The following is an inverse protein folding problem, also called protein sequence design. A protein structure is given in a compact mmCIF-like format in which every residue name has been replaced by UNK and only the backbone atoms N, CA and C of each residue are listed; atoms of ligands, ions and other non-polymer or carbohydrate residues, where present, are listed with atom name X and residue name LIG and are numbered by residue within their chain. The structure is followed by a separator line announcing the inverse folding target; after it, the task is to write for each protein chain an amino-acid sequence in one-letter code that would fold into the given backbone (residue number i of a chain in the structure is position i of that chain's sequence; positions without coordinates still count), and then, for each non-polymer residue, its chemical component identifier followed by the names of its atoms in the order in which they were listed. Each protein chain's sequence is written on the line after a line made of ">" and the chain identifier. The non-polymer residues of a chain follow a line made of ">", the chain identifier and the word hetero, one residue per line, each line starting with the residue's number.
data_IF_016443037346
#
_entry.id   IF_016443037346
#
_cell.length_a   1.000
_cell.length_b   1.000
_cell.length_c   1.000
_cell.angle_alpha   90.00
_cell.angle_beta   90.00
_cell.angle_gamma   90.00
#
_symmetry.space_group_name_H-M   'P 1'
#
loop_
_entity.id
_entity.type
_entity.pdbx_description
1 polymer ?
#
# COMPACT_ATOMS: atom_id res chain seq x y z
N UNK A 1 21.11 -24.64 84.24
CA UNK A 1 21.61 -23.52 83.82
C UNK A 1 22.53 -23.33 82.98
N UNK A 2 22.08 -22.64 82.01
CA UNK A 2 22.95 -22.00 80.55
C UNK A 2 22.92 -23.34 79.42
N UNK A 3 22.08 -22.79 78.53
CA UNK A 3 22.00 -21.99 77.49
C UNK A 3 23.07 -22.46 76.23
N UNK A 4 23.20 -22.83 75.28
CA UNK A 4 22.61 -23.11 73.81
C UNK A 4 22.75 -21.65 73.71
N UNK A 5 23.61 -21.38 72.43
CA UNK A 5 23.27 -20.92 71.08
C UNK A 5 24.11 -21.01 70.43
N UNK A 6 24.00 -21.99 69.53
CA UNK A 6 23.08 -21.17 67.65
C UNK A 6 24.54 -21.54 66.95
N UNK A 7 24.69 -22.16 66.31
CA UNK A 7 25.15 -22.43 64.98
C UNK A 7 24.80 -21.62 63.64
N UNK A 8 24.78 -21.04 63.05
CA UNK A 8 24.74 -20.06 62.10
C UNK A 8 24.37 -20.33 60.63
N UNK A 9 23.73 -21.25 60.19
CA UNK A 9 23.85 -21.80 59.08
C UNK A 9 23.21 -20.94 58.07
N UNK A 10 23.96 -20.54 57.55
CA UNK A 10 23.61 -19.51 56.33
C UNK A 10 23.28 -20.18 55.10
N UNK A 11 21.69 -20.86 54.93
CA UNK A 11 21.65 -21.38 53.47
C UNK A 11 21.30 -19.99 52.41
N UNK A 12 21.92 -19.96 52.00
CA UNK A 12 21.91 -18.79 50.93
C UNK A 12 20.98 -19.60 49.88
N UNK A 13 19.77 -19.56 49.71
CA UNK A 13 18.72 -19.27 48.57
C UNK A 13 19.09 -18.57 47.31
N UNK A 14 19.90 -18.71 46.79
CA UNK A 14 19.74 -18.13 45.73
C UNK A 14 18.38 -18.78 44.53
N UNK A 15 17.13 -18.39 44.62
CA UNK A 15 16.42 -18.48 43.99
C UNK A 15 17.06 -17.53 42.31
N UNK A 16 17.70 -17.41 41.30
CA UNK A 16 18.19 -16.53 40.21
C UNK A 16 16.46 -16.53 39.74
N UNK A 17 15.49 -16.41 39.48
CA UNK A 17 14.73 -16.01 38.60
C UNK A 17 15.51 -15.60 37.74
N UNK A 18 15.39 -16.38 36.67
CA UNK A 18 16.35 -16.49 35.15
C UNK A 18 14.50 -15.88 34.35
N UNK A 19 14.48 -14.86 34.68
CA UNK A 19 13.81 -14.08 33.08
C UNK A 19 14.47 -14.72 32.42
N UNK A 20 13.47 -15.76 31.27
CA UNK A 20 13.84 -16.26 30.20
C UNK A 20 13.19 -14.54 29.31
N UNK A 21 14.31 -13.23 29.27
CA UNK A 21 13.90 -12.66 28.36
C UNK A 21 14.55 -13.29 27.53
N UNK A 22 13.52 -13.86 26.40
CA UNK A 22 13.56 -13.94 24.91
C UNK A 22 14.11 -12.48 24.31
N UNK A 23 15.42 -12.74 24.15
CA UNK A 23 15.78 -11.76 22.86
C UNK A 23 15.78 -12.13 21.94
N UNK A 24 14.27 -11.49 21.46
CA UNK A 24 13.95 -11.13 20.11
C UNK A 24 15.16 -10.68 19.31
N UNK A 25 15.53 -11.76 18.25
CA UNK A 25 16.48 -11.16 17.07
C UNK A 25 14.97 -10.37 16.14
N UNK A 26 15.03 -9.41 16.50
CA UNK A 26 13.87 -8.87 15.52
C UNK A 26 14.70 -8.28 14.27
N UNK A 27 15.79 -8.09 13.84
CA UNK A 27 16.54 -7.70 12.68
C UNK A 27 15.62 -8.11 11.46
N UNK A 28 14.85 -9.11 11.48
CA UNK A 28 13.84 -9.33 9.96
C UNK A 28 12.36 -9.13 10.79
N UNK A 29 12.24 -8.16 11.75
CA UNK A 29 10.67 -8.39 12.22
C UNK A 29 10.16 -7.18 11.04
N UNK A 30 8.58 -7.70 10.95
CA UNK A 30 8.25 -6.22 9.86
C UNK A 30 6.64 -5.94 10.94
N UNK A 31 6.43 -4.90 11.04
CA UNK A 31 5.14 -4.16 11.94
C UNK A 31 4.27 -3.72 10.55
N UNK A 32 3.38 -3.31 11.44
CA UNK A 32 2.19 -2.54 10.82
C UNK A 32 2.66 -0.88 10.26
N UNK A 33 3.57 -0.45 10.55
CA UNK A 33 4.37 0.76 10.45
C UNK A 33 5.54 0.83 9.32
N UNK A 34 6.01 -0.32 9.26
CA UNK A 34 7.01 -0.83 8.29
C UNK A 34 6.25 -0.56 6.77
N UNK A 35 6.96 0.08 5.78
CA UNK A 35 7.22 0.19 4.27
C UNK A 35 6.53 -1.33 3.39
N UNK A 36 7.80 -1.87 4.25
CA UNK A 36 7.70 -3.62 3.34
C UNK A 36 6.16 -4.58 3.87
N UNK A 37 5.46 -4.17 5.04
CA UNK A 37 4.23 -4.31 4.99
C UNK A 37 2.69 -3.72 4.66
N UNK A 38 2.60 -2.75 4.24
CA UNK A 38 2.33 -1.86 3.53
C UNK A 38 2.44 -2.71 1.86
N UNK A 39 3.43 -2.71 1.00
CA UNK A 39 3.53 -3.55 0.02
C UNK A 39 3.52 -4.67 -0.24
N UNK A 40 3.74 -5.40 0.81
CA UNK A 40 3.88 -7.14 0.95
C UNK A 40 1.49 -7.00 1.18
N UNK A 41 1.52 -6.22 1.80
CA UNK A 41 -0.55 -6.40 1.94
C UNK A 41 -1.19 -5.54 0.36
N UNK A 42 -0.91 -4.79 -0.01
CA UNK A 42 -0.97 -4.35 -1.40
C UNK A 42 -0.88 -5.72 -2.50
N UNK A 43 0.47 -6.10 -2.27
CA UNK A 43 0.80 -7.22 -3.55
C UNK A 43 0.09 -8.32 -3.30
N UNK A 44 -0.36 -8.86 -2.27
CA UNK A 44 -1.63 -9.98 -2.06
C UNK A 44 -2.75 -9.74 -2.01
N UNK A 45 -3.02 -8.37 -1.73
CA UNK A 45 -4.44 -8.07 -1.81
C UNK A 45 -5.16 -8.31 -3.19
N UNK A 46 -6.45 -8.59 -3.43
CA UNK A 46 -6.95 -9.08 -4.69
C UNK A 46 -6.88 -7.55 -6.02
N UNK A 47 -6.91 -8.30 -6.95
CA UNK A 47 -6.98 -7.29 -7.78
C UNK A 47 -7.93 -6.28 -8.27
N UNK A 48 -8.52 -5.31 -8.05
CA UNK A 48 -9.62 -4.54 -8.13
C UNK A 48 -9.43 -3.88 -9.11
N UNK A 49 -8.13 -3.08 -9.33
CA UNK A 49 -8.26 -1.53 -10.17
C UNK A 49 -8.49 -1.95 -11.55
N UNK A 50 -8.30 -3.40 -12.04
CA UNK A 50 -7.96 -3.80 -13.70
C UNK A 50 -9.46 -3.77 -14.15
N UNK A 51 -10.95 -3.29 -13.75
CA UNK A 51 -11.68 -3.39 -14.22
C UNK A 51 -12.78 -1.62 -13.69
N UNK A 52 -12.05 -0.64 -13.24
CA UNK A 52 -12.05 0.17 -12.96
C UNK A 52 -13.19 1.68 -14.17
N UNK A 53 -12.39 0.74 -15.20
CA UNK A 53 -13.05 1.74 -15.99
C UNK A 53 -14.41 1.00 -16.63
N UNK A 54 -14.83 0.14 -16.26
CA UNK A 54 -16.08 -0.54 -16.06
C UNK A 54 -17.05 -0.17 -15.26
N UNK A 55 -16.50 0.18 -13.86
CA UNK A 55 -17.52 0.98 -12.81
C UNK A 55 -17.11 1.50 -11.84
N UNK A 56 -15.87 2.53 -12.12
CA UNK A 56 -15.80 3.36 -11.86
C UNK A 56 -15.35 3.64 -10.32
N UNK A 57 -14.78 2.44 -9.68
CA UNK A 57 -14.23 2.68 -8.64
C UNK A 57 -13.37 1.03 -8.26
N UNK A 58 -12.34 1.31 -7.13
CA UNK A 58 -11.14 0.83 -7.30
C UNK A 58 -11.35 -0.33 -5.88
N UNK A 59 -13.04 -0.17 -5.44
CA UNK A 59 -13.36 -0.85 -4.02
C UNK A 59 -13.65 -2.38 -4.27
N UNK A 60 -13.88 -2.90 -5.53
CA UNK A 60 -14.50 -3.94 -6.40
C UNK A 60 -13.59 -4.58 -7.33
N UNK A 61 -13.81 -5.77 -7.77
CA UNK A 61 -13.51 -6.21 -9.00
C UNK A 61 -14.80 -6.82 -9.32
N UNK A 62 -15.34 -7.03 -10.34
CA UNK A 62 -16.50 -7.57 -11.08
C UNK A 62 -16.38 -8.36 -11.26
N UNK A 63 -16.74 -10.36 -11.06
CA UNK A 63 -16.22 -11.22 -11.47
C UNK A 63 -16.63 -11.72 -12.47
N UNK A 64 -16.36 -12.12 -13.66
CA UNK A 64 -16.41 -13.18 -14.56
C UNK A 64 -17.29 -14.05 -14.44
N UNK A 65 -18.39 -14.64 -14.95
CA UNK A 65 -18.83 -13.56 -16.43
C UNK A 65 -20.01 -12.65 -16.02
N UNK A 66 -20.31 -11.63 -16.55
CA UNK A 66 -20.71 -10.33 -16.67
C UNK A 66 -21.36 -9.84 -18.40
N UNK A 67 -22.32 -8.74 -17.95
CA UNK A 67 -22.63 -8.07 -19.36
C UNK A 67 -22.86 -6.89 -19.25
N UNK A 68 -21.97 -5.93 -19.87
CA UNK A 68 -22.11 -4.18 -20.38
C UNK A 68 -23.41 -3.79 -21.49
N UNK A 69 -23.65 -2.95 -21.43
CA UNK A 69 -24.25 -2.05 -22.51
C UNK A 69 -23.84 -0.25 -22.57
N UNK A 70 -23.19 -0.25 -23.65
CA UNK A 70 -22.85 0.47 -24.47
C UNK A 70 -23.17 0.97 -25.57
N UNK A 71 -23.96 2.32 -25.94
CA UNK A 71 -24.33 2.97 -26.81
C UNK A 71 -25.39 2.18 -27.62
N UNK A 72 -26.19 1.35 -26.65
CA UNK A 72 -26.84 0.27 -27.17
C UNK A 72 -26.68 -1.15 -27.69
N UNK A 73 -25.52 -1.14 -27.55
CA UNK A 73 -24.79 -2.21 -28.12
C UNK A 73 -24.25 -3.42 -26.47
N UNK A 74 -24.53 -4.36 -26.82
CA UNK A 74 -24.50 -5.51 -25.27
C UNK A 74 -23.28 -6.06 -25.97
N UNK A 75 -22.42 -6.22 -24.69
CA UNK A 75 -20.91 -6.88 -24.73
C UNK A 75 -20.98 -7.95 -23.53
N UNK A 76 -21.39 -9.48 -23.84
CA UNK A 76 -20.52 -10.46 -23.02
C UNK A 76 -19.15 -10.32 -22.81
N UNK A 77 -18.87 -10.57 -21.15
CA UNK A 77 -17.63 -10.44 -21.26
C UNK A 77 -17.14 -12.30 -19.87
N UNK A 78 -16.63 -12.93 -20.70
CA UNK A 78 -16.85 -14.09 -20.03
C UNK A 78 -15.49 -14.63 -20.01
N UNK A 79 -14.53 -14.21 -19.82
CA UNK A 79 -12.85 -14.17 -20.05
C UNK A 79 -12.63 -13.04 -19.92
N UNK A 80 -11.06 -12.94 -19.34
CA UNK A 80 -10.22 -11.45 -19.80
C UNK A 80 -9.91 -11.10 -21.27
N UNK A 81 -9.52 -11.80 -22.14
CA UNK A 81 -9.63 -11.54 -23.99
C UNK A 81 -11.13 -11.12 -24.18
N UNK A 82 -11.98 -11.31 -23.80
CA UNK A 82 -13.30 -10.15 -23.71
C UNK A 82 -13.29 -8.40 -23.96
N UNK A 83 -12.74 -8.14 -22.43
CA UNK A 83 -12.00 -7.14 -22.04
C UNK A 83 -11.43 -6.38 -23.18
N UNK A 84 -10.45 -6.62 -23.87
CA UNK A 84 -10.05 -6.11 -25.03
C UNK A 84 -10.42 -6.04 -26.23
N UNK A 85 -12.27 -6.74 -26.31
CA UNK A 85 -13.13 -6.71 -27.32
C UNK A 85 -13.99 -5.02 -27.03
N UNK A 86 -13.95 -4.88 -26.03
CA UNK A 86 -15.07 -3.83 -25.44
C UNK A 86 -14.01 -2.30 -25.55
N UNK A 87 -12.90 -2.75 -25.05
CA UNK A 87 -11.59 -1.20 -25.20
C UNK A 87 -11.82 -0.96 -26.59
N UNK A 88 -11.36 -1.84 -27.42
CA UNK A 88 -11.41 -1.40 -29.17
C UNK A 88 -12.45 -0.80 -29.28
N UNK A 89 -13.67 -1.03 -28.94
CA UNK A 89 -15.05 -0.47 -29.07
C UNK A 89 -14.61 0.64 -28.68
N UNK A 90 -14.95 1.20 -27.34
CA UNK A 90 -14.58 2.81 -26.88
C UNK A 90 -13.94 3.66 -27.27
N UNK A 91 -12.51 2.76 -28.00
CA UNK A 91 -11.32 3.90 -28.94
C UNK A 91 -11.82 3.94 -29.86
N UNK A 92 -12.92 3.18 -30.33
CA UNK A 92 -13.52 3.68 -31.99
C UNK A 92 -14.49 4.82 -32.05
N UNK A 93 -14.84 5.10 -30.77
CA UNK A 93 -16.29 5.60 -30.62
C UNK A 93 -15.58 6.86 -30.57
N UNK A 94 -16.24 8.39 -30.88
CA UNK A 94 -15.78 9.73 -30.98
C UNK A 94 -16.72 10.06 -29.62
N UNK A 95 -17.75 9.94 -29.11
CA UNK A 95 -18.78 10.14 -27.67
C UNK A 95 -18.28 9.71 -26.64
N UNK A 96 -18.04 10.56 -25.52
CA UNK A 96 -17.66 9.94 -23.90
C UNK A 96 -18.67 9.22 -24.01
N UNK A 97 -18.42 7.68 -24.49
CA UNK A 97 -19.30 6.37 -23.70
C UNK A 97 -19.70 5.94 -22.22
N UNK A 98 -21.02 5.50 -22.39
CA UNK A 98 -21.15 5.49 -20.92
C UNK A 98 -21.57 3.79 -20.72
N UNK A 99 -20.77 3.48 -20.03
CA UNK A 99 -21.07 1.85 -19.95
C UNK A 99 -21.82 1.66 -18.65
N UNK A 100 -22.85 0.83 -19.36
CA UNK A 100 -23.67 0.59 -17.91
C UNK A 100 -24.06 -1.08 -18.03
N UNK A 101 -23.49 -1.57 -17.24
CA UNK A 101 -23.59 -2.74 -16.13
C UNK A 101 -24.87 -3.42 -15.90
N UNK A 102 -25.16 -4.88 -16.82
CA UNK A 102 -26.50 -5.14 -16.27
C UNK A 102 -26.43 -5.80 -15.22
N UNK A 103 -27.21 -6.29 -14.18
CA UNK A 103 -26.76 -7.30 -13.03
C UNK A 103 -28.25 -8.21 -13.12
N UNK A 104 -28.11 -9.13 -12.25
CA UNK A 104 -27.07 -8.73 -11.35
C UNK A 104 -25.24 -9.38 -11.80
N UNK A 105 -24.53 -9.09 -10.71
CA UNK A 105 -22.98 -9.24 -10.76
C UNK A 105 -22.75 -10.17 -9.46
N UNK A 106 -21.59 -10.75 -9.83
CA UNK A 106 -20.79 -10.67 -8.56
C UNK A 106 -20.04 -9.79 -8.64
N UNK A 107 -19.18 -9.63 -7.60
CA UNK A 107 -17.92 -8.50 -7.18
C UNK A 107 -17.44 -9.23 -6.25
N UNK A 108 -16.33 -8.88 -6.07
CA UNK A 108 -14.54 -9.51 -4.97
C UNK A 108 -14.40 -7.97 -4.17
N UNK A 109 -13.59 -8.47 -2.90
CA UNK A 109 -13.21 -7.32 -2.28
C UNK A 109 -11.67 -7.19 -2.17
N UNK A 110 -11.13 -6.52 -1.16
CA UNK A 110 -9.69 -6.22 -1.01
C UNK A 110 -9.09 -7.93 -0.66
N UNK A 111 -9.87 -8.53 0.07
CA UNK A 111 -9.65 -9.66 1.14
C UNK A 111 -9.92 -10.82 0.49
N UNK A 112 -10.85 -10.81 -0.91
CA UNK A 112 -10.85 -11.88 -1.60
C UNK A 112 -12.34 -12.36 -1.27
N UNK A 113 -13.30 -11.79 -0.59
CA UNK A 113 -14.78 -11.78 -0.20
C UNK A 113 -15.57 -11.97 -0.96
N UNK A 114 -16.55 -12.56 -1.95
CA UNK A 114 -17.63 -12.64 -3.07
C UNK A 114 -18.27 -11.85 -2.41
N UNK A 115 -19.32 -11.21 -3.27
CA UNK A 115 -20.92 -10.45 -2.97
C UNK A 115 -21.69 -10.51 -4.15
N UNK A 116 -22.72 -10.88 -4.42
CA UNK A 116 -23.96 -10.70 -4.87
C UNK A 116 -24.32 -9.70 -4.84
N UNK A 117 -24.44 -8.85 -6.45
CA UNK A 117 -25.20 -7.13 -6.21
C UNK A 117 -26.25 -7.72 -7.38
N UNK A 118 -27.40 -6.69 -7.10
CA UNK A 118 -28.60 -6.73 -7.92
C UNK A 118 -29.19 -5.41 -8.51
N UNK A 119 -28.32 -4.41 -8.13
CA UNK A 119 -28.19 -2.88 -8.47
C UNK A 119 -27.07 -1.98 -8.65
N UNK A 120 -26.63 -1.13 -9.64
CA UNK A 120 -25.92 -0.06 -9.33
C UNK A 120 -26.20 0.50 -8.35
N UNK A 121 -27.36 0.90 -7.49
CA UNK A 121 -27.42 1.34 -6.52
C UNK A 121 -26.51 0.79 -5.13
N UNK A 122 -26.60 -0.98 -5.31
CA UNK A 122 -26.30 -1.58 -4.24
C UNK A 122 -24.43 -1.78 -4.58
N UNK A 123 -23.91 -1.57 -5.53
CA UNK A 123 -22.50 -1.50 -6.16
C UNK A 123 -21.97 -0.18 -5.42
N UNK A 124 -22.36 1.08 -5.69
CA UNK A 124 -22.10 2.18 -4.97
C UNK A 124 -22.24 2.57 -3.89
N UNK A 125 -22.99 2.17 -3.49
CA UNK A 125 -22.96 2.15 -1.92
C UNK A 125 -21.92 1.42 -1.38
N UNK A 126 -21.69 -0.14 -1.91
CA UNK A 126 -20.38 -0.78 -1.54
C UNK A 126 -19.21 -0.04 -1.47
N UNK A 127 -18.90 0.31 -2.89
CA UNK A 127 -17.87 1.36 -3.17
C UNK A 127 -18.08 2.64 -2.33
N UNK A 128 -18.36 2.74 -1.91
CA UNK A 128 -18.56 4.09 -0.85
C UNK A 128 -18.35 3.84 0.54
N UNK A 129 -18.01 2.51 0.96
CA UNK A 129 -17.65 2.26 2.24
C UNK A 129 -16.74 1.31 2.73
N UNK A 130 -16.40 0.46 1.25
CA UNK A 130 -15.06 -0.60 1.44
C UNK A 130 -14.18 0.28 1.07
N UNK A 131 -12.94 -0.36 1.49
CA UNK A 131 -11.62 0.57 1.14
C UNK A 131 -11.19 0.26 -0.03
N UNK A 132 -10.46 1.27 -0.76
CA UNK A 132 -10.11 1.56 -2.17
C UNK A 132 -8.56 0.82 -2.46
N UNK A 133 -8.73 -0.05 -3.38
CA UNK A 133 -7.32 -1.11 -3.72
C UNK A 133 -6.49 -0.23 -4.14
N UNK A 134 -5.42 -0.30 -4.15
CA UNK A 134 -3.93 0.04 -4.38
C UNK A 134 -3.19 -0.77 -4.38
N UNK A 135 -2.92 -1.87 -5.56
CA UNK A 135 -2.48 -3.43 -5.37
C UNK A 135 -1.23 -2.88 -6.05
N UNK A 136 -0.38 -3.92 -5.78
CA UNK A 136 1.10 -4.20 -6.74
C UNK A 136 0.73 -5.64 -7.29
N UNK A 137 0.44 -5.25 -8.84
CA UNK A 137 0.32 -6.55 -9.27
C UNK A 137 1.74 -7.24 -9.90
N UNK A 138 2.66 -6.38 -10.09
CA UNK A 138 3.88 -6.99 -10.95
C UNK A 138 4.51 -8.11 -9.90
N UNK A 139 4.70 -8.51 -8.88
CA UNK A 139 4.97 -9.53 -7.88
C UNK A 139 4.33 -10.80 -7.56
N UNK A 140 4.46 -11.89 -7.94
CA UNK A 140 3.40 -13.39 -7.36
C UNK A 140 4.32 -13.97 -6.43
N UNK A 141 3.75 -14.34 -5.66
CA UNK A 141 4.46 -15.38 -4.62
C UNK A 141 4.48 -16.51 -4.43
N UNK A 142 5.95 -17.28 -4.71
CA UNK A 142 5.45 -18.95 -4.95
C UNK A 142 5.49 -19.57 -3.37
N UNK A 143 4.11 -19.66 -3.55
CA UNK A 143 3.86 -20.47 -2.14
C UNK A 143 4.00 -21.48 -2.24
N UNK A 144 4.00 -22.46 -0.91
CA UNK A 144 3.87 -21.81 0.43
C UNK A 144 4.86 -21.08 0.80
N UNK A 145 4.79 -19.94 1.68
CA UNK A 145 5.84 -19.34 2.89
C UNK A 145 4.84 -19.73 3.81
N UNK A 146 6.24 -19.23 5.11
CA UNK A 146 6.09 -19.50 6.56
C UNK A 146 6.45 -18.00 6.69
N UNK A 147 5.35 -18.41 8.45
CA UNK A 147 5.80 -16.76 8.70
C UNK A 147 5.80 -17.29 10.36
N UNK A 148 6.71 -16.61 11.09
CA UNK A 148 6.85 -15.96 12.49
C UNK A 148 6.27 -14.86 13.20
N UNK A 149 5.11 -15.52 13.59
CA UNK A 149 3.70 -14.39 14.12
C UNK A 149 4.20 -13.98 15.59
N UNK A 150 4.25 -13.09 16.33
CA UNK A 150 4.89 -12.77 17.59
C UNK A 150 3.65 -11.87 17.73
N UNK A 151 3.17 -12.17 19.37
CA UNK A 151 2.10 -11.05 20.31
C UNK A 151 3.45 -10.49 20.97
N UNK A 152 2.67 -8.85 20.91
CA UNK A 152 3.42 -8.30 21.91
C UNK A 152 3.29 -8.41 23.21
N UNK A 153 1.78 -8.82 23.26
CA UNK A 153 1.29 -8.86 24.86
C UNK A 153 1.98 -9.51 25.81
N UNK A 154 2.15 -10.10 25.31
CA UNK A 154 2.83 -11.51 25.87
C UNK A 154 4.27 -12.74 25.60
N UNK A 155 4.37 -12.07 24.07
CA UNK A 155 6.03 -12.30 23.41
C UNK A 155 5.64 -14.36 23.08
N UNK A 156 4.53 -14.48 23.03
CA UNK A 156 4.20 -15.61 22.13
C UNK A 156 4.39 -15.60 20.80
N UNK A 157 5.28 -16.39 20.23
CA UNK A 157 5.44 -17.13 19.09
C UNK A 157 4.94 -18.05 17.86
N UNK A 158 3.86 -17.99 16.97
CA UNK A 158 3.45 -19.08 16.35
C UNK A 158 3.72 -18.77 15.12
N UNK A 159 3.91 -20.07 14.12
CA UNK A 159 4.17 -20.31 12.87
C UNK A 159 3.31 -20.63 12.00
N UNK A 160 2.96 -19.69 10.83
CA UNK A 160 1.53 -20.06 10.02
C UNK A 160 2.31 -20.09 8.63
N UNK A 161 1.51 -20.92 8.20
CA UNK A 161 2.13 -21.52 6.87
C UNK A 161 0.82 -20.44 5.91
N UNK A 162 1.68 -19.82 4.84
CA UNK A 162 0.69 -19.14 4.06
C UNK A 162 0.32 -19.71 2.54
N UNK A 163 -0.14 -20.12 2.39
CA UNK A 163 -0.43 -20.89 0.84
C UNK A 163 -1.28 -20.47 0.05
N UNK A 164 -1.76 -19.15 0.00
CA UNK A 164 -2.09 -18.36 -1.34
C UNK A 164 -1.90 -16.89 -1.14
N UNK A 165 -2.07 -16.04 -1.45
CA UNK A 165 -2.84 -14.49 -1.14
C UNK A 165 -3.51 -13.83 -0.29
N UNK A 166 -4.86 -14.61 -0.93
CA UNK A 166 -6.09 -14.66 0.29
C UNK A 166 -5.49 -15.06 1.36
N UNK A 167 -5.09 -16.19 2.00
CA UNK A 167 -4.77 -16.36 3.26
C UNK A 167 -3.30 -15.11 3.75
N UNK A 168 -2.64 -14.54 2.66
CA UNK A 168 -1.56 -13.80 3.34
C UNK A 168 -1.78 -12.23 3.67
N UNK A 169 -2.82 -11.92 2.84
CA UNK A 169 -3.48 -10.59 3.17
C UNK A 169 -4.78 -10.84 4.43
N UNK A 170 -5.83 -12.13 4.71
CA UNK A 170 -6.33 -12.57 5.96
C UNK A 170 -5.45 -12.35 6.73
N UNK A 171 -4.72 -12.99 6.46
CA UNK A 171 -3.14 -12.78 7.99
C UNK A 171 -2.95 -11.15 8.45
N UNK A 172 -2.23 -10.93 7.30
CA UNK A 172 -2.06 -9.26 7.70
C UNK A 172 -2.42 -8.29 7.63
N UNK A 173 -4.12 -8.72 7.54
CA UNK A 173 -5.47 -7.85 8.40
C UNK A 173 -5.63 -8.27 9.56
N UNK A 174 -5.19 -9.37 9.56
CA UNK A 174 -5.73 -9.78 11.15
C UNK A 174 -4.66 -8.93 12.14
N UNK A 175 -3.03 -9.36 11.87
CA UNK A 175 -1.90 -8.31 12.89
C UNK A 175 -2.47 -7.10 12.50
N UNK A 176 -2.40 -6.18 11.84
CA UNK A 176 -3.05 -4.89 12.23
C UNK A 176 -4.49 -4.53 12.84
N UNK A 177 -5.27 -5.18 12.85
CA UNK A 177 -6.14 -5.48 13.80
C UNK A 177 -5.24 -6.00 15.60
N UNK A 178 -3.90 -6.07 15.68
CA UNK A 178 -3.66 -6.59 16.81
C UNK A 178 -2.60 -5.83 17.50
N UNK A 179 -1.74 -6.09 18.42
CA UNK A 179 -0.47 -6.24 19.05
C UNK A 179 0.14 -6.97 18.44
N UNK A 180 0.12 -7.32 17.04
CA UNK A 180 1.30 -8.64 16.52
C UNK A 180 2.44 -7.70 15.22
N UNK A 181 3.14 -8.72 15.32
CA UNK A 181 4.32 -8.13 14.33
C UNK A 181 5.07 -9.92 13.54
N UNK A 182 5.58 -9.51 12.77
CA UNK A 182 5.87 -11.23 11.97
C UNK A 182 7.26 -10.56 11.23
N UNK A 183 7.87 -12.27 11.19
CA UNK A 183 8.87 -12.21 10.51
C UNK A 183 8.68 -13.46 9.18
N UNK A 184 9.13 -13.30 8.14
CA UNK A 184 8.90 -14.18 6.73
C UNK A 184 10.21 -15.57 6.82
N UNK A 185 9.81 -16.42 6.99
CA UNK A 185 11.07 -17.75 7.13
C UNK A 185 11.28 -17.64 5.52
N UNK A 186 12.82 -17.33 5.30
CA UNK A 186 13.47 -17.40 4.08
C UNK A 186 14.24 -18.27 4.21
N UNK A 187 14.66 -18.93 2.82
CA UNK A 187 14.69 -18.70 1.51
C UNK A 187 12.74 -18.08 0.97
N UNK A 188 12.53 -17.41 0.36
CA UNK A 188 10.77 -17.49 -0.45
C UNK A 188 10.88 -16.87 -1.78
N UNK A 189 10.73 -17.65 -2.74
CA UNK A 189 10.43 -17.35 -3.74
C UNK A 189 9.57 -16.44 -4.54
N UNK A 190 9.75 -15.42 -5.62
CA UNK A 190 8.89 -14.32 -6.66
C UNK A 190 8.63 -15.04 -7.29
N UNK A 191 7.72 -14.72 -8.44
CA UNK A 191 7.65 -14.52 -9.88
C UNK A 191 7.67 -13.37 -10.01
N UNK A 192 7.94 -12.58 -11.09
CA UNK A 192 8.15 -11.07 -11.54
C UNK A 192 8.41 -11.28 -12.94
N UNK A 193 7.62 -10.62 -14.19
CA UNK A 193 7.75 -10.84 -15.21
C UNK A 193 7.81 -11.83 -15.46
N UNK A 194 7.43 -13.15 -15.19
CA UNK A 194 7.41 -14.97 -15.56
C UNK A 194 8.74 -15.52 -15.13
N UNK A 195 9.80 -14.19 -14.65
CA UNK A 195 11.10 -14.51 -13.76
C UNK A 195 11.26 -15.34 -12.40
N UNK A 196 11.38 -16.23 -11.77
CA UNK A 196 11.96 -16.86 -10.47
C UNK A 196 12.93 -16.29 -10.22
N UNK A 197 12.63 -15.44 -8.57
CA UNK A 197 13.36 -14.76 -8.02
C UNK A 197 13.35 -15.50 -6.70
N UNK A 198 14.85 -15.77 -6.05
CA UNK A 198 14.87 -16.17 -4.92
C UNK A 198 15.16 -15.01 -3.68
N UNK A 199 14.60 -15.05 -2.79
CA UNK A 199 14.56 -13.61 -1.96
C UNK A 199 14.98 -14.24 -0.70
N UNK A 200 16.01 -13.20 -0.08
CA UNK A 200 16.67 -14.60 1.37
C UNK A 200 16.58 -13.14 2.02
N UNK A 201 15.99 -11.89 2.11
CA UNK A 201 15.82 -11.45 3.85
C UNK A 201 15.05 -10.24 2.98
N UNK A 202 14.62 -9.28 4.34
CA UNK A 202 13.33 -8.04 3.68
C UNK A 202 14.46 -6.81 3.19
N UNK A 203 15.50 -7.23 3.36
CA UNK A 203 16.39 -5.41 2.31
C UNK A 203 15.71 -6.29 1.05
N UNK A 204 16.27 -7.62 0.48
CA UNK A 204 16.40 -8.04 -0.61
C UNK A 204 14.91 -7.81 -1.41
N UNK A 205 13.65 -8.16 -0.57
CA UNK A 205 12.50 -7.86 -0.99
C UNK A 205 11.96 -6.78 -0.73
N UNK A 206 12.38 -5.63 -0.27
CA UNK A 206 12.40 -4.15 -0.40
C UNK A 206 12.92 -3.89 -1.61
N UNK A 207 14.12 -3.93 -2.33
CA UNK A 207 14.56 -3.65 -2.99
C UNK A 207 14.08 -4.34 -4.37
N UNK A 208 13.26 -5.67 -4.46
CA UNK A 208 12.25 -6.07 -5.66
C UNK A 208 11.56 -5.62 -5.53
N UNK A 209 10.37 -4.39 -4.53
CA UNK A 209 9.61 -3.43 -4.70
C UNK A 209 9.54 -1.99 -5.17
N UNK A 210 11.26 -1.19 -4.67
CA UNK A 210 11.89 -0.42 -5.60
C UNK A 210 12.41 -0.76 -7.11
N UNK A 211 12.31 -1.67 -7.31
CA UNK A 211 12.73 -2.13 -8.52
C UNK A 211 11.67 -2.22 -9.47
N UNK A 212 10.50 -1.85 -9.12
CA UNK A 212 9.24 -2.41 -10.14
C UNK A 212 8.83 -0.94 -11.27
N UNK A 213 8.47 -1.18 -12.39
CA UNK A 213 8.14 -0.33 -12.94
C UNK A 213 6.95 0.08 -12.36
N UNK A 214 6.60 1.91 -12.70
CA UNK A 214 5.63 2.56 -12.29
C UNK A 214 3.80 1.83 -12.72
N UNK A 215 4.02 0.88 -13.90
CA UNK A 215 2.82 0.48 -14.31
C UNK A 215 2.09 -0.81 -13.05
N UNK A 216 3.33 -1.07 -12.56
CA UNK A 216 3.00 -2.10 -11.23
C UNK A 216 2.08 -1.43 -10.46
N UNK A 217 1.93 -0.25 -9.68
CA UNK A 217 1.42 0.75 -9.44
C UNK A 217 -0.37 0.83 -9.74
N UNK A 218 -0.89 0.78 -11.08
CA UNK A 218 -1.84 1.60 -11.40
C UNK A 218 -2.40 -0.07 -12.93
N UNK A 219 -3.10 -0.59 -12.06
CA UNK A 219 -2.67 -1.31 -12.91
C UNK A 219 -4.65 -1.29 -13.73
N UNK A 220 -5.07 -0.39 -13.74
CA UNK A 220 -6.40 -0.03 -14.58
C UNK A 220 -6.29 -0.40 -16.09
N UNK A 221 -6.92 -2.01 -16.53
CA UNK A 221 -6.63 -2.27 -18.09
C UNK A 221 -7.07 -0.94 -18.94
N UNK A 222 -8.01 -0.17 -18.77
CA UNK A 222 -8.06 1.06 -19.80
C UNK A 222 -8.33 2.41 -19.02
N UNK A 223 -7.78 3.17 -19.45
CA UNK A 223 -8.10 4.91 -18.76
C UNK A 223 -8.84 5.27 -20.44
N UNK A 224 -10.07 5.97 -19.96
CA UNK A 224 -10.56 6.61 -20.72
C UNK A 224 -9.76 7.76 -20.69
N UNK A 225 -9.67 8.75 -22.19
CA UNK A 225 -8.70 9.54 -22.67
C UNK A 225 -9.31 11.20 -22.34
N UNK A 226 -9.29 10.99 -21.06
CA UNK A 226 -10.46 12.12 -20.29
C UNK A 226 -9.18 12.51 -19.07
N UNK A 227 -8.15 13.35 -19.59
CA UNK A 227 -7.12 13.88 -18.32
C UNK A 227 -5.98 13.83 -18.92
N UNK A 228 -4.99 14.91 -18.76
CA UNK A 228 -3.59 14.80 -18.28
C UNK A 228 -3.16 14.19 -17.41
N UNK A 229 -2.23 13.16 -16.91
CA UNK A 229 -1.99 12.47 -15.59
C UNK A 229 -1.88 13.32 -14.87
N UNK A 230 -0.94 14.52 -15.30
CA UNK A 230 -0.89 15.62 -14.12
C UNK A 230 -2.39 16.18 -13.75
N UNK A 231 -3.42 16.72 -14.26
CA UNK A 231 -4.69 16.89 -13.88
C UNK A 231 -5.36 15.95 -13.04
N UNK A 232 -5.08 14.82 -13.34
CA UNK A 232 -5.39 14.05 -12.36
C UNK A 232 -4.40 13.67 -10.92
N UNK A 233 -3.59 13.94 -11.57
CA UNK A 233 -3.32 14.29 -9.84
C UNK A 233 -3.32 15.38 -8.98
N UNK A 234 -3.31 16.68 -10.00
CA UNK A 234 -3.59 17.83 -9.47
C UNK A 234 -5.00 18.04 -8.60
N UNK A 235 -6.25 17.17 -9.26
CA UNK A 235 -7.26 17.33 -8.64
C UNK A 235 -7.25 16.07 -7.55
N UNK A 236 -6.35 15.07 -7.05
CA UNK A 236 -6.45 14.72 -6.15
C UNK A 236 -5.08 15.04 -5.14
N UNK A 237 -4.75 16.20 -5.00
CA UNK A 237 -3.79 16.91 -4.25
C UNK A 237 -4.47 17.83 -3.48
N UNK A 238 -5.56 18.53 -4.80
CA UNK A 238 -6.07 19.85 -4.10
C UNK A 238 -7.79 19.49 -3.66
N UNK A 239 -8.00 17.99 -3.43
CA UNK A 239 -8.92 17.37 -2.84
C UNK A 239 -9.09 17.55 -1.52
N UNK A 240 -7.98 17.17 -0.67
CA UNK A 240 -7.97 17.53 0.85
C UNK A 240 -6.78 17.70 1.25
N UNK A 241 -6.89 17.29 2.48
CA UNK A 241 -5.13 17.63 3.15
C UNK A 241 -4.17 16.38 3.81
N UNK A 242 -3.27 16.67 3.52
CA UNK A 242 -2.39 15.73 4.04
C UNK A 242 -1.72 15.69 5.11
N UNK A 243 -0.87 14.78 6.06
CA UNK A 243 0.25 14.48 6.55
C UNK A 243 1.23 13.66 6.23
N UNK A 244 2.75 13.91 6.90
CA UNK A 244 3.30 12.91 6.25
C UNK A 244 3.53 11.64 7.23
N UNK A 245 2.98 10.32 6.71
CA UNK A 245 2.64 9.21 7.09
C UNK A 245 4.26 8.45 7.27
N UNK A 246 5.20 8.64 6.53
CA UNK A 246 6.48 8.32 6.63
C UNK A 246 7.16 9.00 6.09
N UNK A 247 8.50 9.45 6.47
CA UNK A 247 9.95 9.92 5.97
C UNK A 247 10.70 8.75 5.94
N UNK A 248 11.53 7.86 5.29
CA UNK A 248 12.93 6.64 5.10
C UNK A 248 13.91 7.45 4.43
N UNK A 249 14.94 7.52 5.24
CA UNK A 249 16.31 7.70 4.28
C UNK A 249 16.84 6.55 4.20
N UNK A 250 17.39 5.66 3.47
CA UNK A 250 18.55 4.66 2.82
C UNK A 250 17.75 3.46 3.92
N UNK A 251 16.63 3.44 3.97
CA UNK A 251 15.74 2.06 4.93
C UNK A 251 15.64 2.75 6.03
N UNK A 252 16.02 3.48 6.60
CA UNK A 252 15.20 3.59 8.21
C UNK A 252 14.51 5.05 8.01
N UNK A 253 13.31 5.12 9.15
CA UNK A 253 12.84 6.04 8.66
C UNK A 253 12.84 6.95 9.88
N UNK A 254 12.81 8.36 9.43
CA UNK A 254 13.08 9.44 10.10
C UNK A 254 12.06 10.16 10.85
N UNK A 255 12.40 10.81 11.93
CA UNK A 255 11.01 11.33 12.97
C UNK A 255 11.04 12.67 12.27
N UNK A 256 9.98 12.79 11.83
CA UNK A 256 9.03 14.05 11.40
C UNK A 256 8.35 14.87 11.81
N UNK A 257 8.04 15.92 11.83
CA UNK A 257 7.20 16.25 12.88
C UNK A 257 5.38 16.22 12.28
N UNK A 258 4.47 16.40 12.99
CA UNK A 258 3.07 16.18 12.69
C UNK A 258 2.67 17.82 12.48
N UNK A 259 2.65 17.61 10.94
CA UNK A 259 2.00 19.13 10.35
C UNK A 259 1.07 18.10 9.36
N UNK A 260 -0.04 19.37 9.07
CA UNK A 260 -0.93 19.43 7.97
C UNK A 260 -0.64 20.02 7.39
N UNK A 261 -0.85 19.76 5.61
CA UNK A 261 -0.44 19.82 4.57
C UNK A 261 -1.47 20.30 3.53
N UNK A 262 -1.79 21.08 2.93
CA UNK A 262 -2.66 21.65 2.40
C UNK A 262 -2.55 22.17 1.10
N UNK A 263 -2.37 21.89 -0.34
CA UNK A 263 -1.68 21.96 -1.24
C UNK A 263 -3.05 22.69 -2.55
N UNK A 264 -2.69 23.88 -2.55
CA UNK A 264 -3.86 24.34 -2.60
C UNK A 264 -4.00 24.83 -4.58
N UNK A 265 -4.76 25.19 -4.89
CA UNK A 265 -4.66 24.81 -6.64
C UNK A 265 -4.20 26.05 -7.67
N UNK A 266 -3.60 27.08 -6.80
CA UNK A 266 -2.63 28.37 -7.32
C UNK A 266 -1.54 27.93 -7.02
N UNK A 267 -0.98 26.87 -6.56
CA UNK A 267 0.32 26.14 -6.37
C UNK A 267 0.98 26.66 -5.09
N UNK A 268 0.05 27.13 -4.20
CA UNK A 268 0.72 27.49 -2.83
C UNK A 268 0.37 25.62 -2.13
N UNK A 269 1.46 26.11 -1.36
CA UNK A 269 1.26 25.00 0.34
C UNK A 269 1.26 25.33 1.79
N UNK A 270 -0.39 25.42 2.03
CA UNK A 270 -0.10 25.96 3.62
C UNK A 270 -0.01 25.02 4.54
N UNK A 271 0.72 25.10 5.69
CA UNK A 271 1.50 24.38 6.79
C UNK A 271 0.97 24.38 8.21
N UNK A 272 0.13 23.60 8.50
CA UNK A 272 -0.77 23.85 9.51
C UNK A 272 -0.24 22.95 10.77
N UNK A 273 -0.30 23.90 11.79
CA UNK A 273 0.57 23.51 12.89
C UNK A 273 2.30 23.54 13.17
N UNK A 274 2.47 24.53 11.89
CA UNK A 274 3.83 25.67 11.88
C UNK A 274 3.49 26.72 12.54
N UNK A 275 4.55 26.76 13.57
CA UNK A 275 3.99 28.06 13.92
C UNK A 275 4.49 29.54 13.57
N UNK A 276 5.00 29.24 12.54
CA UNK A 276 5.28 30.67 11.64
C UNK A 276 4.67 30.29 10.75
N UNK A 277 4.72 31.60 9.45
CA UNK A 277 4.42 31.77 8.21
C UNK A 277 4.99 31.33 7.38
N UNK A 278 4.83 30.27 6.97
CA UNK A 278 5.43 29.28 5.57
C UNK A 278 4.87 29.78 4.15
N UNK A 279 6.43 30.53 3.66
CA UNK A 279 5.81 30.43 2.10
C UNK A 279 6.42 29.39 1.42
N UNK A 280 5.51 28.36 1.04
CA UNK A 280 5.76 27.40 0.14
C UNK A 280 5.21 26.91 -1.42
N UNK A 281 5.71 26.21 -2.02
CA UNK A 281 5.16 26.59 -3.46
C UNK A 281 5.27 24.78 -3.64
N UNK A 282 4.21 24.25 -4.93
CA UNK A 282 4.18 23.11 -5.38
C UNK A 282 4.04 23.44 -7.01
N UNK A 283 5.06 22.38 -7.98
CA UNK A 283 4.72 22.11 -9.19
C UNK A 283 5.00 20.67 -9.67
N UNK A 284 4.08 20.48 -10.77
CA UNK A 284 3.17 19.15 -11.36
C UNK A 284 4.22 18.73 -12.54
N UNK A 285 5.26 18.15 -13.03
CA UNK A 285 5.73 18.02 -14.44
C UNK A 285 5.38 16.75 -14.50
N UNK A 286 5.37 16.42 -16.45
CA UNK A 286 5.56 15.37 -16.88
C UNK A 286 6.53 14.80 -17.67
N UNK A 287 7.50 14.23 -17.34
CA UNK A 287 8.61 13.86 -18.68
C UNK A 287 8.72 11.99 -18.46
N UNK A 288 8.60 11.74 -19.63
CA UNK A 288 8.74 10.13 -20.50
C UNK A 288 7.42 9.68 -19.50
N UNK A 289 5.98 9.79 -19.88
CA UNK A 289 5.31 9.10 -18.93
C UNK A 289 5.71 8.95 -17.00
N UNK A 290 6.80 9.60 -16.74
CA UNK A 290 6.69 9.96 -15.29
C UNK A 290 6.52 11.44 -14.84
N UNK A 291 5.82 10.89 -13.42
CA UNK A 291 5.07 12.56 -13.09
C UNK A 291 6.16 12.60 -11.42
N UNK A 292 6.48 14.16 -11.54
CA UNK A 292 7.19 14.79 -11.17
C UNK A 292 6.46 15.81 -9.91
N UNK A 293 6.51 15.55 -9.13
CA UNK A 293 6.24 16.79 -7.77
C UNK A 293 7.15 17.82 -6.87
N UNK A 294 7.67 18.25 -7.59
CA UNK A 294 8.38 19.41 -6.45
C UNK A 294 7.71 20.05 -5.66
N UNK A 295 8.22 20.43 -4.40
CA UNK A 295 8.10 21.02 -3.10
C UNK A 295 9.05 21.91 -3.05
N UNK A 296 8.63 23.71 -3.19
CA UNK A 296 9.96 24.09 -2.23
C UNK A 296 9.28 24.68 -1.43
N UNK A 297 10.19 25.09 0.01
CA UNK A 297 9.62 25.64 1.18
C UNK A 297 11.08 26.64 1.15
N UNK A 298 10.52 27.82 2.15
CA UNK A 298 11.28 29.34 2.55
C UNK A 298 11.98 28.62 3.74
N UNK A 299 11.49 27.76 4.75
CA UNK A 299 11.98 27.68 6.00
C UNK A 299 12.77 26.19 6.10
N UNK A 300 13.84 26.37 6.82
CA UNK A 300 15.03 25.25 6.71
C UNK A 300 14.57 24.48 7.31
N UNK A 301 12.96 24.38 8.15
CA UNK A 301 12.83 23.21 8.42
C UNK A 301 11.89 21.90 7.68
N UNK A 302 12.03 22.34 6.61
CA UNK A 302 11.35 21.69 5.79
C UNK A 302 12.63 20.90 4.16
N UNK A 303 13.89 21.33 5.06
CA UNK A 303 14.44 20.41 3.72
C UNK A 303 14.93 19.16 3.32
N UNK A 304 14.02 18.45 4.23
CA UNK A 304 13.88 16.52 4.01
C UNK A 304 13.22 16.72 2.79
N UNK A 305 12.01 17.53 2.58
CA UNK A 305 10.93 17.39 1.75
C UNK A 305 11.39 18.31 0.62
N UNK A 306 11.82 19.36 0.86
CA UNK A 306 12.00 20.30 -0.56
C UNK A 306 13.08 19.94 -1.31
N UNK A 307 12.20 18.88 -2.42
CA UNK A 307 12.93 17.97 -3.29
C UNK A 307 11.61 18.30 -4.67
N UNK A 308 12.42 17.30 -5.70
CA UNK A 308 11.74 16.90 -6.59
C UNK A 308 11.49 16.06 -6.74
N UNK A 309 10.32 15.14 -6.42
CA UNK A 309 9.75 13.89 -5.75
C UNK A 309 9.38 12.96 -7.35
N UNK A 310 9.62 11.85 -7.48
CA UNK A 310 9.30 10.67 -8.08
C UNK A 310 7.69 10.37 -7.66
N UNK A 311 6.63 11.05 -8.73
CA UNK A 311 5.40 10.21 -7.63
C UNK A 311 5.15 9.01 -8.05
N UNK A 312 5.05 7.84 -7.12
CA UNK A 312 5.04 6.21 -7.21
C UNK A 312 3.65 5.79 -7.40
N UNK A 313 3.06 6.08 -6.63
CA UNK A 313 1.61 5.81 -6.74
C UNK A 313 0.57 7.45 -5.77
N UNK A 314 -0.58 7.42 -6.33
CA UNK A 314 -1.68 8.40 -5.52
C UNK A 314 -2.99 7.66 -5.99
N UNK A 315 -3.51 6.89 -6.32
CA UNK A 315 -4.37 6.12 -6.93
C UNK A 315 -5.96 6.08 -6.05
N UNK A 316 -5.28 5.36 -5.41
CA UNK A 316 -6.33 4.44 -3.61
C UNK A 316 -7.56 5.65 -2.98
N UNK A 317 -7.22 7.36 -3.10
CA UNK A 317 -7.22 8.30 -2.71
C UNK A 317 -6.54 8.44 -1.23
N UNK A 318 -5.97 7.41 -0.50
CA UNK A 318 -5.58 7.34 0.64
C UNK A 318 -3.81 8.20 0.82
N UNK A 319 -3.39 8.94 0.19
CA UNK A 319 -2.03 9.22 0.35
C UNK A 319 -1.14 9.48 -1.34
N UNK A 320 -0.08 9.80 -0.94
CA UNK A 320 0.83 9.96 -2.08
C UNK A 320 2.31 9.29 -1.76
N UNK A 321 2.39 8.43 -2.09
CA UNK A 321 3.78 7.82 -2.14
C UNK A 321 4.82 8.75 -3.26
N UNK A 322 5.75 8.76 -2.67
CA UNK A 322 7.11 9.79 -3.25
C UNK A 322 8.23 9.18 -3.26
N UNK A 323 9.63 9.46 -4.23
CA UNK A 323 10.63 8.91 -4.35
C UNK A 323 11.72 9.82 -4.76
N UNK A 324 12.49 9.92 -4.32
CA UNK A 324 13.52 10.45 -4.52
C UNK A 324 15.05 9.64 -4.58
N UNK A 325 15.87 9.72 -5.80
CA UNK A 325 17.16 9.11 -5.96
C UNK A 325 18.09 9.71 -6.44
N UNK A 326 19.03 10.38 -5.91
CA UNK A 326 20.03 11.26 -5.77
C UNK A 326 20.94 10.94 -7.47
N UNK A 327 21.74 11.33 -7.67
CA UNK A 327 22.20 11.67 -8.96
C UNK A 327 23.42 10.63 -8.98
N UNK A 328 23.86 10.33 -7.65
CA UNK A 328 24.63 8.81 -7.38
C UNK A 328 24.58 7.83 -7.58
N UNK A 329 22.89 7.39 -7.31
CA UNK A 329 22.24 5.82 -7.13
C UNK A 329 22.44 5.23 -6.02
N UNK A 330 22.35 6.31 -4.89
CA UNK A 330 23.07 5.72 -3.72
C UNK A 330 22.51 5.89 -2.41
N UNK A 331 21.83 7.11 -2.36
CA UNK A 331 20.80 7.88 -1.18
C UNK A 331 19.62 8.04 -1.78
N UNK A 332 19.04 7.12 -1.27
CA UNK A 332 17.23 7.04 -1.35
C UNK A 332 16.26 7.41 -0.15
N UNK A 333 15.76 8.39 -0.70
CA UNK A 333 14.58 8.90 0.18
C UNK A 333 13.11 8.45 -0.23
N UNK A 334 12.51 8.37 0.65
CA UNK A 334 10.80 7.91 0.46
C UNK A 334 10.17 8.60 1.17
N UNK A 335 9.31 9.22 0.73
CA UNK A 335 8.40 10.50 1.31
C UNK A 335 6.51 9.33 1.46
N UNK A 336 5.80 9.64 1.79
CA UNK A 336 4.48 9.37 2.03
C UNK A 336 3.73 9.96 3.05
N UNK A 337 2.76 10.58 1.90
CA UNK A 337 1.73 11.56 2.57
C UNK A 337 0.15 11.04 2.76
N UNK A 338 -0.20 10.78 3.96
CA UNK A 338 -1.48 10.19 4.07
C UNK A 338 -2.38 11.31 3.99
N UNK A 339 -3.59 11.27 3.89
CA UNK A 339 -4.73 11.78 3.33
C UNK A 339 -5.96 11.82 4.29
N UNK A 340 -5.96 13.34 5.26
CA UNK A 340 -6.48 13.08 6.68
C UNK A 340 -8.07 13.40 6.46
#
# INVERSE_FOLDING_TARGET
>A
MRRLSILLILICWSCQTEENRLVIDNSQAISTENLLFNRLSRSVQNNLVFDDFIDQNSATQIELPFQVEVNNQTFDLSSTDDYQTLIDFLESSPEDDNINLQFPVEVSLIDYTQLSLSSTEELNNLASTEMQSSEINCIEINYPIELNITDLDNSFITTEVIASDQKFINQLISISLRSQIFSIEYPISLEINGQEIAISSNTQLSDMYFGLDNSCYNPNLYEFQSGNFEDDFIAFITSGNFEISLLEEDGEPEDYPDYEYVFNADGSITVIGFPETEMATWEVTTSNNQLFFSLEFDDSEFNEIDEEWNVLNYSNASGIELQEIDDSDSEETILIFSKL
#
